data_IF_075502869764
#
_entry.id   IF_075502869764
#
_cell.length_a   1.000
_cell.length_b   1.000
_cell.length_c   1.000
_cell.angle_alpha   90.00
_cell.angle_beta   90.00
_cell.angle_gamma   90.00
#
_symmetry.space_group_name_H-M   'P 1'
#
loop_
_entity.id
_entity.type
_entity.pdbx_description
1 polymer ?
#
# COMPACT_ATOMS: atom_id res chain seq x y z
N UNK A 1 -5.21 -13.61 19.77
CA UNK A 1 -4.95 -12.48 19.58
C UNK A 1 -5.99 -12.65 18.03
N UNK A 2 -7.02 -11.37 17.51
CA UNK A 2 -7.42 -12.51 16.35
C UNK A 2 -6.92 -11.94 15.46
N UNK A 3 -6.23 -12.64 14.73
CA UNK A 3 -5.20 -12.39 13.38
C UNK A 3 -6.20 -11.68 12.03
N UNK A 4 -7.21 -11.48 11.81
CA UNK A 4 -8.31 -11.23 11.09
C UNK A 4 -8.36 -9.63 11.53
N UNK A 5 -8.48 -9.52 13.07
CA UNK A 5 -8.21 -7.92 13.26
C UNK A 5 -6.90 -7.14 13.24
N UNK A 6 -5.35 -8.25 13.15
CA UNK A 6 -4.39 -7.68 12.83
C UNK A 6 -4.49 -7.16 11.31
N UNK A 7 -4.73 -8.01 10.60
CA UNK A 7 -4.63 -7.96 9.12
C UNK A 7 -5.59 -7.05 8.60
N UNK A 8 -6.68 -6.66 9.08
CA UNK A 8 -7.37 -5.74 9.08
C UNK A 8 -6.70 -3.80 9.14
N UNK A 9 -5.99 -4.28 10.12
CA UNK A 9 -5.35 -3.38 10.69
C UNK A 9 -3.91 -3.00 9.63
N UNK A 10 -3.26 -3.77 9.18
CA UNK A 10 -2.29 -3.68 8.39
C UNK A 10 -3.09 -3.07 7.15
N UNK A 11 -4.10 -3.87 6.53
CA UNK A 11 -4.62 -3.37 5.75
C UNK A 11 -4.81 -2.03 5.23
N UNK A 12 -5.45 -1.45 6.40
CA UNK A 12 -5.48 0.12 6.57
C UNK A 12 -4.39 1.12 6.53
N UNK A 13 -3.11 0.36 7.12
CA UNK A 13 -2.05 1.34 6.78
C UNK A 13 -1.45 1.03 5.67
N UNK A 14 -1.50 -0.04 4.79
CA UNK A 14 -1.28 -0.43 3.35
C UNK A 14 -1.84 0.51 2.59
N UNK A 15 -3.07 0.78 2.63
CA UNK A 15 -3.83 1.55 1.68
C UNK A 15 -3.59 2.84 2.07
N UNK A 16 -3.35 3.72 3.16
CA UNK A 16 -2.68 4.90 3.58
C UNK A 16 -1.32 5.04 2.81
N UNK A 17 -0.89 4.30 3.02
CA UNK A 17 0.93 4.67 2.83
C UNK A 17 1.06 4.40 1.26
N UNK A 18 -0.16 3.24 0.35
CA UNK A 18 0.03 3.39 -1.31
C UNK A 18 -0.76 4.90 -1.76
N UNK A 19 -2.04 5.52 -0.89
CA UNK A 19 -2.54 7.06 -0.92
C UNK A 19 -1.35 7.70 -1.10
N UNK A 20 -0.59 7.84 -0.09
CA UNK A 20 0.36 9.02 0.14
C UNK A 20 1.60 9.08 -0.88
N UNK A 21 2.29 7.71 -1.49
CA UNK A 21 2.66 7.46 -2.54
C UNK A 21 2.24 8.06 -3.75
N UNK A 22 1.31 7.69 -3.92
CA UNK A 22 0.34 8.27 -5.33
C UNK A 22 0.24 9.72 -5.00
N UNK A 23 -0.24 10.42 -4.01
CA UNK A 23 -0.13 11.43 -4.17
C UNK A 23 1.29 12.24 -4.15
N UNK A 24 2.52 11.73 -3.81
CA UNK A 24 3.81 12.45 -3.67
C UNK A 24 4.31 12.04 -5.75
N UNK A 25 3.60 11.40 -6.45
CA UNK A 25 4.24 11.25 -7.57
C UNK A 25 3.46 12.61 -7.77
N UNK A 26 2.29 13.24 -7.54
CA UNK A 26 1.64 14.18 -8.34
C UNK A 26 2.32 15.18 -7.88
N UNK A 27 2.98 15.64 -6.56
CA UNK A 27 3.68 16.58 -6.31
C UNK A 27 5.04 16.99 -6.51
N UNK A 28 6.07 16.09 -6.87
CA UNK A 28 7.16 15.94 -7.21
C UNK A 28 7.14 16.17 -8.57
N UNK A 29 8.22 17.26 -9.04
CA UNK A 29 8.50 17.43 -10.80
C UNK A 29 10.00 17.11 -10.92
N UNK A 30 10.58 16.17 -9.92
CA UNK A 30 12.09 15.42 -10.23
C UNK A 30 11.07 13.72 -10.68
N UNK A 31 11.41 13.48 -12.58
CA UNK A 31 11.20 12.49 -13.08
C UNK A 31 11.88 10.93 -12.15
N UNK A 32 12.99 11.09 -11.45
CA UNK A 32 13.42 10.00 -10.78
C UNK A 32 12.75 10.10 -9.82
N UNK A 33 12.23 10.87 -8.90
CA UNK A 33 11.43 10.78 -7.76
C UNK A 33 9.95 10.39 -7.96
N UNK A 34 9.69 10.71 -9.41
CA UNK A 34 8.04 9.88 -9.35
C UNK A 34 8.33 8.51 -9.72
N UNK A 35 9.53 8.17 -10.53
CA UNK A 35 9.59 6.25 -10.44
C UNK A 35 9.76 5.76 -9.52
N UNK A 36 10.67 6.62 -8.25
CA UNK A 36 10.69 5.60 -6.62
C UNK A 36 9.16 5.61 -6.46
N UNK A 37 8.32 7.23 -6.04
CA UNK A 37 7.22 6.39 -5.60
C UNK A 37 6.19 5.90 -5.98
N UNK A 38 6.42 5.81 -7.87
CA UNK A 38 5.29 4.56 -8.12
C UNK A 38 5.59 3.15 -7.66
N UNK A 39 7.40 2.74 -8.40
CA UNK A 39 7.22 1.46 -7.52
C UNK A 39 6.79 1.56 -6.44
N UNK A 40 6.77 2.34 -5.42
CA UNK A 40 6.79 1.90 -3.84
C UNK A 40 4.90 1.93 -3.54
N UNK A 41 4.34 2.81 -4.03
CA UNK A 41 2.71 2.47 -4.20
C UNK A 41 2.47 0.83 -5.24
N UNK A 42 3.16 0.84 -5.83
CA UNK A 42 3.14 -0.88 -6.77
C UNK A 42 3.56 -1.79 -5.20
N UNK A 43 4.67 -1.46 -4.55
CA UNK A 43 4.92 -2.79 -4.00
C UNK A 43 3.30 -2.91 -3.06
N UNK A 44 3.00 -1.37 -2.01
CA UNK A 44 2.42 -1.31 -1.51
C UNK A 44 0.68 -1.87 -1.66
N UNK A 45 0.17 -2.04 -3.18
CA UNK A 45 -0.49 -2.29 -3.99
C UNK A 45 -0.53 -4.16 -3.76
N UNK A 46 0.51 -4.74 -4.17
CA UNK A 46 1.15 -6.19 -3.82
C UNK A 46 0.60 -6.27 -1.95
N UNK A 47 0.73 -5.69 -1.43
CA UNK A 47 0.69 -5.95 0.07
C UNK A 47 -0.53 -6.10 0.41
N UNK A 48 -1.38 -4.97 -0.54
CA UNK A 48 -2.74 -5.29 0.34
C UNK A 48 -3.50 -6.00 -0.58
N UNK A 49 -3.35 -6.48 -1.80
CA UNK A 49 -3.61 -8.17 -2.73
C UNK A 49 -3.57 -9.22 -1.74
N UNK A 50 -2.60 -8.99 -1.11
CA UNK A 50 -1.92 -10.22 -0.50
C UNK A 50 -2.46 -10.41 1.00
N UNK A 51 -3.05 -9.18 1.71
CA UNK A 51 -3.66 -9.00 3.06
C UNK A 51 -5.31 -9.26 2.43
N UNK A 52 -6.02 -8.92 1.77
CA UNK A 52 -7.20 -9.33 1.36
C UNK A 52 -7.20 -10.42 1.06
N UNK A 53 -6.14 -11.25 -0.01
CA UNK A 53 -7.05 -12.45 -0.22
C UNK A 53 -6.62 -13.10 1.10
N UNK A 54 -5.58 -13.18 2.00
CA UNK A 54 -5.41 -13.22 3.66
C UNK A 54 -6.76 -13.79 3.94
N UNK A 55 -7.27 -12.36 4.16
CA UNK A 55 -8.25 -11.92 5.11
C UNK A 55 -9.84 -12.99 4.31
N UNK A 56 -9.99 -13.27 3.30
CA UNK A 56 -10.98 -14.13 2.24
C UNK A 56 -10.74 -15.52 2.70
N UNK A 57 -9.90 -16.24 2.64
CA UNK A 57 -9.06 -17.16 3.07
C UNK A 57 -9.48 -17.79 4.07
N UNK A 58 -9.39 -17.18 5.29
CA UNK A 58 -9.13 -17.44 6.80
C UNK A 58 -10.27 -17.32 7.40
#
# INVERSE_FOLDING_TARGET
MDSIAIFKTALEYEKKIRDLYATAISIIDDDRGKVIFETLANEEQSHIDFLEHSIETL
#
